data_IF_208657093487
#
_entry.id   IF_208657093487
#
_cell.length_a   1.000
_cell.length_b   1.000
_cell.length_c   1.000
_cell.angle_alpha   90.00
_cell.angle_beta   90.00
_cell.angle_gamma   90.00
#
_symmetry.space_group_name_H-M   'P 1'
#
loop_
_entity.id
_entity.type
_entity.pdbx_description
1 polymer ?
#
# COMPACT_ATOMS: atom_id res chain seq x y z
N UNK A 1 -13.71 2.64 3.47
CA UNK A 1 -14.30 1.88 2.53
C UNK A 1 -13.07 1.21 1.54
N UNK A 2 -13.33 -0.08 1.37
CA UNK A 2 -12.56 -0.18 0.09
C UNK A 2 -13.18 -0.51 -1.16
N UNK A 3 -12.81 0.11 -2.74
CA UNK A 3 -13.40 0.10 -3.83
C UNK A 3 -12.61 -1.81 -4.43
N UNK A 4 -13.25 -1.71 -5.61
CA UNK A 4 -12.84 -2.82 -6.68
C UNK A 4 -13.18 -2.37 -8.36
N UNK A 5 -12.66 -2.98 -9.07
CA UNK A 5 -12.44 -2.91 -10.66
C UNK A 5 -11.98 -1.73 -10.99
N UNK A 6 -12.18 -1.43 -12.37
CA UNK A 6 -11.04 -0.80 -13.49
C UNK A 6 -10.98 0.64 -12.88
N UNK A 7 -12.86 1.37 -12.50
CA UNK A 7 -12.97 2.45 -12.26
C UNK A 7 -11.76 3.05 -10.83
N UNK A 8 -11.73 2.54 -10.34
CA UNK A 8 -11.66 2.94 -8.74
C UNK A 8 -9.77 2.36 -9.26
N UNK A 9 -9.59 1.81 -10.08
CA UNK A 9 -7.94 1.67 -10.59
C UNK A 9 -7.10 2.61 -11.12
N UNK A 10 -8.58 3.09 -12.47
CA UNK A 10 -7.82 4.38 -12.87
C UNK A 10 -7.65 5.33 -12.27
N UNK A 11 -8.11 6.00 -11.37
CA UNK A 11 -8.01 7.01 -10.27
C UNK A 11 -6.79 6.77 -9.54
N UNK A 12 -6.52 5.54 -9.00
CA UNK A 12 -5.50 5.52 -8.58
C UNK A 12 -4.21 5.76 -9.32
N UNK A 13 -4.42 5.36 -10.49
CA UNK A 13 -3.10 5.63 -11.51
C UNK A 13 -3.20 6.51 -11.94
N UNK A 14 -4.14 7.98 -11.95
CA UNK A 14 -4.38 9.39 -11.98
C UNK A 14 -3.84 9.85 -11.15
N UNK A 15 -3.94 9.47 -9.57
CA UNK A 15 -3.60 10.03 -8.50
C UNK A 15 -2.25 10.16 -8.23
N UNK A 16 -1.85 8.92 -8.44
CA UNK A 16 0.04 8.67 -8.42
C UNK A 16 0.62 9.42 -9.59
N UNK A 17 -0.08 9.63 -10.65
CA UNK A 17 0.64 10.38 -11.32
C UNK A 17 0.83 11.82 -11.20
N UNK A 18 -0.35 12.20 -10.95
CA UNK A 18 -0.74 13.54 -10.01
C UNK A 18 -0.36 13.92 -8.85
N UNK A 19 1.08 12.60 -8.16
CA UNK A 19 1.83 12.42 -6.65
C UNK A 19 0.65 13.35 -5.95
N UNK A 20 -0.59 12.33 -5.52
CA UNK A 20 -1.45 12.58 -4.60
C UNK A 20 -1.14 10.70 -3.57
N UNK A 21 -1.87 11.00 -2.82
CA UNK A 21 -2.27 9.76 -1.93
C UNK A 21 -2.92 8.86 -2.64
N UNK A 22 -2.48 7.58 -1.88
CA UNK A 22 -3.65 6.22 -2.70
C UNK A 22 -4.97 6.55 -2.11
N UNK A 23 -5.59 7.29 -0.90
CA UNK A 23 -6.71 7.47 -0.18
C UNK A 23 -7.95 8.55 -1.37
N UNK A 24 -8.96 7.92 -2.16
CA UNK A 24 -9.70 8.56 -3.11
C UNK A 24 -10.36 8.73 -1.65
N UNK A 25 -10.43 10.26 -1.88
CA UNK A 25 -11.80 11.02 -1.08
C UNK A 25 -12.94 11.71 -2.11
N UNK A 26 -14.07 12.32 -1.58
CA UNK A 26 -14.72 13.25 -2.06
C UNK A 26 -14.57 14.27 -2.90
N UNK A 27 -13.41 14.84 -2.14
CA UNK A 27 -13.14 16.13 -2.72
C UNK A 27 -12.22 15.76 -3.75
N UNK A 28 -11.15 14.93 -4.18
CA UNK A 28 -10.37 14.65 -4.94
C UNK A 28 -11.21 13.64 -6.31
N UNK A 29 -12.99 13.06 -5.96
CA UNK A 29 -13.42 13.13 -6.94
C UNK A 29 -14.26 14.27 -7.78
N UNK A 30 -14.63 15.33 -6.81
CA UNK A 30 -14.87 16.33 -7.85
C UNK A 30 -13.54 16.89 -8.13
N UNK A 31 -12.70 17.30 -7.83
CA UNK A 31 -11.32 17.82 -8.68
C UNK A 31 -11.06 17.20 -10.24
N UNK A 32 -11.32 15.39 -9.79
CA UNK A 32 -11.00 14.98 -11.32
C UNK A 32 -12.50 15.01 -12.33
N UNK A 33 -13.42 15.31 -11.45
CA UNK A 33 -14.51 15.85 -12.42
C UNK A 33 -14.91 16.77 -12.91
N UNK A 34 -14.26 17.75 -12.23
CA UNK A 34 -13.70 19.03 -12.96
C UNK A 34 -12.74 19.18 -13.74
N UNK A 35 -11.58 18.30 -13.93
CA UNK A 35 -10.96 18.09 -14.98
C UNK A 35 -11.44 17.56 -16.18
N UNK A 36 -12.37 16.21 -16.33
CA UNK A 36 -13.15 15.43 -16.91
C UNK A 36 -14.10 16.63 -17.80
N UNK A 37 -14.36 17.55 -17.04
CA UNK A 37 -15.36 18.87 -17.43
C UNK A 37 -14.89 19.96 -18.59
N UNK A 38 -13.56 19.59 -18.63
CA UNK A 38 -12.92 20.88 -19.23
C UNK A 38 -12.69 20.11 -20.56
N UNK A 39 -12.80 18.65 -20.96
CA UNK A 39 -13.03 18.61 -22.75
C UNK A 39 -13.97 18.96 -22.88
N UNK A 40 -14.48 19.49 -24.46
CA UNK A 40 -15.79 19.19 -24.53
C UNK A 40 -16.38 17.66 -25.48
N UNK A 41 -15.84 17.04 -25.68
CA UNK A 41 -15.73 15.67 -26.49
C UNK A 41 -14.73 14.37 -25.43
N UNK A 42 -15.19 13.18 -25.78
CA UNK A 42 -14.71 12.47 -24.91
C UNK A 42 -13.17 11.95 -24.95
N UNK A 43 -13.13 11.73 -26.91
CA UNK A 43 -12.30 11.68 -27.60
C UNK A 43 -10.69 12.68 -27.30
N UNK A 44 -11.36 13.97 -26.58
CA UNK A 44 -10.18 14.55 -25.94
C UNK A 44 -9.99 14.74 -24.73
N UNK A 45 -10.69 13.79 -23.98
CA UNK A 45 -10.07 13.68 -22.53
C UNK A 45 -8.88 12.89 -22.11
N UNK A 46 -8.07 14.30 -22.10
CA UNK A 46 -6.71 13.63 -21.64
C UNK A 46 -6.14 14.17 -20.20
N UNK A 47 -6.21 13.29 -19.27
CA UNK A 47 -6.30 13.11 -17.92
C UNK A 47 -5.23 12.57 -17.50
N UNK A 48 -3.69 13.53 -16.78
CA UNK A 48 -1.98 12.69 -16.34
C UNK A 48 -2.82 11.56 -15.50
N UNK A 49 -1.72 10.25 -16.40
CA UNK A 49 -2.03 8.92 -15.23
C UNK A 49 -3.36 8.10 -16.04
N UNK A 50 -4.23 8.32 -16.95
CA UNK A 50 -5.21 7.35 -17.59
C UNK A 50 -5.05 7.32 -18.93
N UNK A 51 -5.17 5.86 -19.16
CA UNK A 51 -4.85 5.31 -20.49
C UNK A 51 -5.83 5.37 -21.55
N UNK A 52 -5.38 5.60 -22.80
CA UNK A 52 -6.25 5.88 -23.85
C UNK A 52 -7.44 4.89 -23.87
N UNK A 53 -7.65 3.40 -23.33
CA UNK A 53 -8.44 2.61 -23.36
C UNK A 53 -9.84 3.19 -22.23
N UNK A 54 -9.51 3.42 -21.18
CA UNK A 54 -10.07 3.78 -20.01
C UNK A 54 -10.67 5.01 -20.12
N UNK A 55 -10.28 6.24 -20.81
CA UNK A 55 -10.79 7.19 -21.33
C UNK A 55 -12.24 7.22 -21.33
N UNK A 56 -12.59 6.25 -22.30
CA UNK A 56 -13.79 5.94 -22.80
C UNK A 56 -15.15 5.54 -21.76
N UNK A 57 -14.52 4.89 -21.07
CA UNK A 57 -15.30 4.75 -19.87
C UNK A 57 -15.12 5.23 -18.67
N UNK A 58 -14.23 6.17 -18.49
CA UNK A 58 -13.71 6.94 -17.04
C UNK A 58 -14.77 8.23 -16.54
N UNK A 59 -15.65 8.43 -17.55
CA UNK A 59 -17.03 10.19 -16.70
C UNK A 59 -17.88 9.59 -16.58
N UNK A 60 -18.21 8.54 -17.11
CA UNK A 60 -19.47 7.53 -16.80
C UNK A 60 -19.54 6.50 -15.19
N UNK A 61 -17.89 6.60 -14.85
CA UNK A 61 -17.65 5.59 -14.00
C UNK A 61 -17.21 6.38 -12.62
N UNK A 62 -16.48 7.47 -12.92
CA UNK A 62 -16.41 8.82 -12.38
C UNK A 62 -18.06 9.26 -11.67
N UNK A 63 -19.04 9.26 -12.21
CA UNK A 63 -20.22 10.16 -12.25
C UNK A 63 -21.05 8.84 -11.08
N UNK A 64 -20.84 7.70 -11.38
CA UNK A 64 -21.39 6.52 -10.55
C UNK A 64 -21.17 6.42 -9.08
N UNK A 65 -19.16 6.75 -8.90
CA UNK A 65 -18.52 6.86 -7.64
C UNK A 65 -18.62 7.93 -7.33
N UNK A 66 -19.17 9.03 -7.73
CA UNK A 66 -19.10 10.27 -7.02
C UNK A 66 -20.53 10.44 -6.05
N UNK A 67 -21.70 9.53 -6.95
CA UNK A 67 -23.13 9.38 -6.60
C UNK A 67 -23.08 8.50 -5.35
N UNK A 68 -22.61 7.36 -5.82
CA UNK A 68 -21.78 6.39 -4.16
C UNK A 68 -21.40 6.92 -2.75
N UNK A 69 -20.24 8.06 -3.17
CA UNK A 69 -19.49 8.60 -2.11
C UNK A 69 -20.80 9.72 -1.64
N UNK A 70 -21.74 10.19 -2.06
CA UNK A 70 -22.58 11.43 -1.95
C UNK A 70 -23.80 10.39 -1.26
N UNK A 71 -24.27 9.30 -1.39
CA UNK A 71 -25.15 8.74 -0.99
C UNK A 71 -24.71 7.70 0.40
N UNK A 72 -23.43 7.00 0.46
CA UNK A 72 -23.06 6.29 1.35
C UNK A 72 -22.22 7.25 2.42
N UNK A 73 -22.15 8.39 2.10
CA UNK A 73 -21.54 9.20 3.19
C UNK A 73 -19.88 8.77 3.25
N UNK A 74 -19.45 8.38 2.40
CA UNK A 74 -18.00 7.67 2.42
C UNK A 74 -17.00 9.02 2.02
N UNK A 75 -16.40 9.14 3.24
CA UNK A 75 -15.32 9.62 3.70
C UNK A 75 -13.77 9.45 2.88
N UNK A 76 -13.63 8.66 2.97
CA UNK A 76 -11.88 7.62 2.11
C UNK A 76 -12.47 6.08 1.90
N UNK A 77 -11.75 6.01 0.42
CA UNK A 77 -11.55 4.78 -0.08
C UNK A 77 -10.57 4.57 -0.11
N UNK A 78 -10.11 3.08 -0.19
CA UNK A 78 -8.98 2.66 -0.96
C UNK A 78 -8.75 1.62 -1.88
N UNK A 79 -8.30 1.56 -2.88
CA UNK A 79 -8.40 0.33 -3.57
C UNK A 79 -8.13 -1.25 -3.24
N UNK A 80 -8.87 -1.94 -3.29
CA UNK A 80 -9.09 -3.45 -2.53
C UNK A 80 -7.80 -4.67 -3.85
N UNK A 81 -7.21 -4.93 -2.64
CA UNK A 81 -5.90 -6.14 -3.42
C UNK A 81 -6.32 -7.22 -4.21
N UNK A 82 -7.90 -7.48 -4.61
CA UNK A 82 -8.44 -8.14 -4.83
C UNK A 82 -10.13 -7.93 -5.37
N UNK A 83 -10.30 -8.75 -6.44
CA UNK A 83 -12.05 -8.57 -6.94
C UNK A 83 -12.59 -10.11 -6.75
N UNK A 84 -13.43 -10.81 -7.64
CA UNK A 84 -13.95 -11.41 -8.11
C UNK A 84 -13.56 -12.68 -8.34
N UNK A 85 -12.29 -12.53 -9.20
CA UNK A 85 -11.56 -13.81 -9.30
C UNK A 85 -10.41 -14.26 -8.22
N UNK A 86 -9.53 -13.40 -7.46
CA UNK A 86 -9.29 -13.91 -6.05
C UNK A 86 -10.46 -14.40 -4.70
N UNK A 87 -11.67 -13.49 -4.82
CA UNK A 87 -12.49 -14.36 -3.82
C UNK A 87 -13.16 -15.83 -4.70
N UNK A 88 -12.80 -16.43 -5.17
CA UNK A 88 -13.23 -17.60 -6.08
C UNK A 88 -12.13 -18.50 -5.67
N UNK A 89 -11.50 -17.78 -5.95
CA UNK A 89 -9.25 -18.55 -5.50
C UNK A 89 -10.17 -18.77 -3.74
N UNK A 90 -10.43 -17.88 -3.34
CA UNK A 90 -10.33 -17.89 -1.61
C UNK A 90 -11.90 -19.27 -1.32
N UNK A 91 -12.66 -18.87 -1.95
CA UNK A 91 -13.52 -20.12 -1.62
C UNK A 91 -13.30 -21.87 -1.85
N UNK A 92 -12.19 -21.96 -3.12
CA UNK A 92 -12.15 -22.73 -3.04
C UNK A 92 -11.09 -23.87 -2.14
N UNK A 93 -9.99 -23.05 -1.37
CA UNK A 93 -9.04 -23.22 -0.58
C UNK A 93 -9.27 -22.92 1.18
N UNK A 94 -9.61 -24.10 1.56
CA UNK A 94 -10.21 -23.82 2.94
C UNK A 94 -8.95 -23.20 3.98
N UNK A 95 -7.72 -23.41 3.78
CA UNK A 95 -6.68 -22.92 4.61
C UNK A 95 -6.64 -21.53 4.35
N UNK A 96 -6.90 -20.64 2.87
CA UNK A 96 -7.01 -19.44 3.05
C UNK A 96 -8.02 -18.57 3.69
N UNK A 97 -9.32 -19.26 4.10
CA UNK A 97 -10.11 -18.33 4.71
C UNK A 97 -9.74 -17.97 6.58
N UNK A 98 -8.14 -17.97 6.67
CA UNK A 98 -8.06 -17.27 7.78
C UNK A 98 -8.24 -15.82 7.61
N UNK A 99 -8.88 -15.26 9.00
CA UNK A 99 -9.04 -13.47 9.31
C UNK A 99 -7.86 -12.63 8.88
N UNK A 100 -7.02 -12.77 9.26
CA UNK A 100 -5.84 -11.72 8.99
C UNK A 100 -4.96 -12.33 7.79
N UNK A 101 -5.44 -11.89 6.93
CA UNK A 101 -4.74 -11.46 5.24
C UNK A 101 -3.52 -11.21 5.47
N UNK A 102 -3.00 -10.37 6.23
CA UNK A 102 -1.25 -9.80 6.42
C UNK A 102 -0.34 -10.60 7.18
N UNK A 103 -0.79 -11.51 8.37
CA UNK A 103 -0.06 -12.22 8.70
C UNK A 103 0.18 -13.28 8.10
N UNK A 104 -0.93 -14.18 7.50
CA UNK A 104 -0.85 -15.09 6.40
C UNK A 104 0.19 -14.88 4.99
N UNK A 105 -0.05 -13.35 4.73
CA UNK A 105 1.22 -13.12 3.68
C UNK A 105 2.48 -13.02 4.41
N UNK A 106 3.15 -12.63 5.81
CA UNK A 106 4.19 -12.40 6.43
C UNK A 106 4.54 -14.07 6.43
N UNK A 107 3.61 -15.00 7.36
CA UNK A 107 4.17 -16.51 7.25
C UNK A 107 4.76 -17.08 5.81
N UNK A 108 3.74 -16.66 5.24
CA UNK A 108 4.15 -17.17 3.47
C UNK A 108 5.40 -16.80 2.91
N UNK A 109 5.48 -15.74 3.03
CA UNK A 109 6.84 -15.08 2.43
C UNK A 109 7.88 -15.59 3.72
N UNK A 110 7.98 -15.90 4.83
CA UNK A 110 9.16 -16.48 5.86
C UNK A 110 8.86 -17.73 5.34
N UNK A 111 8.22 -18.62 5.16
CA UNK A 111 8.24 -19.89 4.77
C UNK A 111 8.81 -20.29 3.26
N UNK A 112 8.10 -19.11 2.38
CA UNK A 112 9.20 -19.42 0.91
C UNK A 112 10.61 -19.19 0.92
N UNK A 113 10.86 -18.13 1.51
CA UNK A 113 12.20 -17.53 1.88
C UNK A 113 12.97 -17.99 3.07
N UNK A 114 12.48 -19.40 3.84
CA UNK A 114 12.85 -20.17 4.78
C UNK A 114 13.81 -18.58 6.01
N UNK A 115 12.92 -17.86 6.05
CA UNK A 115 13.09 -16.32 6.87
C UNK A 115 13.42 -17.43 8.48
N UNK A 116 14.18 -17.08 9.46
CA UNK A 116 14.27 -17.08 11.11
C UNK A 116 12.85 -16.54 11.57
N UNK A 117 11.56 -16.75 11.63
CA UNK A 117 10.77 -16.59 12.33
C UNK A 117 10.73 -16.20 13.64
N UNK A 118 11.39 -16.65 14.57
CA UNK A 118 11.62 -16.60 15.96
C UNK A 118 12.52 -15.16 16.15
N UNK A 119 13.30 -14.94 15.22
CA UNK A 119 14.28 -13.98 15.09
C UNK A 119 13.19 -12.50 14.81
N UNK A 120 12.49 -13.29 13.44
CA UNK A 120 11.99 -11.77 13.19
C UNK A 120 11.05 -11.60 14.40
N UNK A 121 10.31 -12.35 14.98
CA UNK A 121 9.41 -11.71 16.21
C UNK A 121 9.89 -11.21 17.32
N UNK A 122 11.26 -11.69 17.16
CA UNK A 122 12.03 -11.12 18.60
C UNK A 122 12.45 -9.72 17.90
N UNK A 123 12.83 -9.48 16.78
CA UNK A 123 13.45 -7.88 16.14
C UNK A 123 11.98 -6.90 16.38
N UNK A 124 10.23 -7.57 16.14
CA UNK A 124 9.04 -7.07 15.97
C UNK A 124 8.98 -6.51 17.35
N UNK A 125 8.64 -7.61 18.47
CA UNK A 125 8.89 -7.01 19.73
C UNK A 125 9.72 -6.09 20.34
N UNK A 126 10.93 -6.04 19.87
CA UNK A 126 11.94 -5.12 20.69
C UNK A 126 11.50 -3.90 19.84
N UNK A 127 10.75 -3.60 18.94
CA UNK A 127 10.19 -2.29 17.84
C UNK A 127 9.81 -1.92 18.24
N UNK A 128 8.37 -2.94 18.52
CA UNK A 128 7.29 -2.53 19.37
C UNK A 128 7.49 -1.59 20.56
N UNK A 129 8.37 -2.23 21.72
CA UNK A 129 8.76 -1.93 22.85
C UNK A 129 9.74 -0.80 22.77
N UNK A 130 9.94 -0.44 21.26
CA UNK A 130 11.34 1.10 21.61
C UNK A 130 9.91 1.82 21.09
N UNK A 131 9.06 1.48 20.20
CA UNK A 131 7.94 2.87 19.88
C UNK A 131 7.32 2.80 20.86
N UNK A 132 6.89 2.31 21.74
CA UNK A 132 6.25 2.46 23.28
C UNK A 132 6.72 3.71 24.01
N UNK A 133 8.07 3.26 24.26
CA UNK A 133 9.24 4.51 25.23
C UNK A 133 9.47 5.49 23.71
N UNK A 134 9.24 5.68 22.66
CA UNK A 134 9.48 7.07 22.06
C UNK A 134 7.56 7.68 21.98
N UNK A 135 6.96 6.96 22.38
CA UNK A 135 5.62 7.79 22.76
C UNK A 135 4.54 7.01 21.94
N UNK A 136 4.50 5.77 21.63
CA UNK A 136 3.68 5.23 20.66
C UNK A 136 3.08 5.86 20.15
N UNK A 137 1.93 6.04 20.09
CA UNK A 137 0.56 6.41 19.37
C UNK A 137 0.83 8.19 19.26
N UNK A 138 1.35 8.60 20.06
CA UNK A 138 1.81 10.09 19.31
C UNK A 138 3.39 10.13 18.78
N UNK A 139 3.69 9.34 18.83
CA UNK A 139 5.24 9.15 18.16
C UNK A 139 4.87 8.65 16.56
N UNK A 140 3.51 8.01 16.39
CA UNK A 140 3.06 7.49 14.99
C UNK A 140 1.75 7.69 14.82
N UNK A 141 1.02 8.89 14.87
CA UNK A 141 -0.24 9.06 14.61
C UNK A 141 -0.99 7.81 14.41
N UNK A 142 -0.54 7.32 12.79
CA UNK A 142 -1.06 6.53 12.03
C UNK A 142 -1.49 5.26 12.37
N UNK A 143 -2.21 4.66 12.67
CA UNK A 143 -2.76 3.09 13.47
C UNK A 143 -1.89 2.49 12.08
N UNK A 144 -1.79 2.40 11.16
CA UNK A 144 -0.88 1.41 9.92
C UNK A 144 0.46 1.18 10.18
N UNK A 145 1.21 2.56 10.00
CA UNK A 145 2.33 2.75 10.92
C UNK A 145 2.85 1.88 11.76
N UNK A 146 2.25 1.28 13.11
CA UNK A 146 2.99 0.25 14.01
C UNK A 146 2.58 -0.70 13.01
N UNK A 147 1.81 -1.53 12.26
CA UNK A 147 1.66 -2.52 11.27
C UNK A 147 2.97 -2.71 10.65
N UNK A 148 3.17 -1.54 10.14
CA UNK A 148 4.27 -1.52 8.94
C UNK A 148 5.35 -1.56 9.54
N UNK A 149 6.07 -0.97 10.27
CA UNK A 149 7.15 -1.47 11.23
C UNK A 149 6.87 -2.90 11.85
N UNK A 150 6.15 -3.65 12.46
CA UNK A 150 5.91 -4.95 12.76
C UNK A 150 6.24 -5.43 11.47
N UNK A 151 5.87 -5.35 10.52
CA UNK A 151 5.89 -6.04 8.95
C UNK A 151 7.21 -6.09 8.80
N UNK A 152 7.92 -4.52 9.16
CA UNK A 152 9.41 -4.55 8.21
C UNK A 152 10.40 -5.54 9.12
N UNK A 153 9.95 -5.22 10.56
CA UNK A 153 10.75 -6.33 11.73
C UNK A 153 10.83 -8.05 11.32
N UNK A 154 9.33 -8.26 10.86
CA UNK A 154 9.32 -9.71 10.50
C UNK A 154 9.99 -9.99 9.38
N UNK A 155 10.40 -9.15 8.27
CA UNK A 155 10.71 -9.57 7.23
C UNK A 155 12.13 -8.92 6.77
N UNK A 156 12.82 -8.59 7.52
CA UNK A 156 14.26 -6.93 7.04
C UNK A 156 15.26 -7.58 6.71
N UNK A 157 15.19 -9.44 7.06
CA UNK A 157 16.45 -10.37 6.41
C UNK A 157 16.20 -11.29 4.99
N UNK A 158 14.57 -11.01 4.45
CA UNK A 158 14.35 -11.62 3.45
C UNK A 158 15.62 -10.99 2.46
N UNK A 159 16.52 -10.25 2.31
CA UNK A 159 17.41 -10.36 1.40
C UNK A 159 19.04 -10.86 1.75
N UNK A 160 18.75 -11.31 2.65
CA UNK A 160 19.63 -11.78 3.18
C UNK A 160 19.68 -13.56 2.54
N UNK A 161 18.61 -13.87 1.73
CA UNK A 161 18.68 -15.36 1.15
C UNK A 161 19.17 -15.08 -0.19
N UNK A 162 19.37 -13.87 -0.72
CA UNK A 162 20.51 -14.15 -1.88
C UNK A 162 21.56 -13.32 -1.57
N UNK A 163 22.09 -12.21 -0.69
CA UNK A 163 23.45 -12.07 -0.46
C UNK A 163 24.00 -10.97 1.09
N UNK A 164 24.73 -11.18 1.46
CA UNK A 164 24.34 -10.50 2.88
C UNK A 164 25.76 -9.00 2.34
N UNK A 165 25.87 -8.69 1.03
CA UNK A 165 27.20 -8.10 1.12
C UNK A 165 25.96 -6.13 0.73
N UNK A 166 24.65 -6.41 0.15
CA UNK A 166 23.51 -5.75 -0.42
C UNK A 166 22.08 -6.46 0.44
N UNK A 167 22.10 -6.82 1.64
CA UNK A 167 21.32 -7.26 2.11
C UNK A 167 19.97 -6.40 2.32
N UNK A 168 20.31 -5.00 2.37
CA UNK A 168 19.52 -4.02 2.39
C UNK A 168 18.79 -3.77 1.02
N UNK A 169 19.60 -3.86 -0.19
CA UNK A 169 18.87 -3.27 -1.16
C UNK A 169 18.20 -4.65 -1.96
N UNK A 170 18.67 -6.19 -1.22
CA UNK A 170 17.91 -7.32 -1.99
C UNK A 170 16.41 -7.37 -0.78
N UNK A 171 16.22 -6.61 0.03
CA UNK A 171 15.09 -6.83 0.83
C UNK A 171 14.66 -6.03 0.20
N UNK A 172 15.31 -4.59 -0.38
CA UNK A 172 13.99 -3.58 -0.54
C UNK A 172 13.81 -4.23 -2.11
N UNK A 173 14.37 -4.63 -2.88
CA UNK A 173 14.04 -5.11 -4.42
C UNK A 173 12.95 -6.43 -4.46
N UNK A 174 12.95 -7.10 -2.97
CA UNK A 174 12.13 -8.33 -2.71
C UNK A 174 10.78 -8.23 -2.38
N UNK A 175 10.73 -7.14 -1.31
CA UNK A 175 9.94 -6.43 -0.69
C UNK A 175 8.90 -5.33 -1.81
N UNK A 176 9.27 -5.49 -2.33
CA UNK A 176 9.00 -3.97 -3.73
C UNK A 176 8.34 -4.56 -4.84
N UNK A 177 9.07 -5.84 -5.19
CA UNK A 177 8.69 -6.54 -6.45
C UNK A 177 7.37 -7.92 -5.75
N UNK A 178 7.02 -8.21 -4.65
CA UNK A 178 6.66 -9.51 -3.85
C UNK A 178 5.09 -8.76 -4.47
N UNK A 179 3.94 -9.87 -4.80
CA UNK A 179 2.71 -9.50 -4.32
C UNK A 179 2.85 -9.96 -3.00
N UNK A 180 1.93 -8.92 -2.40
CA UNK A 180 1.99 -9.17 -0.65
C UNK A 180 0.65 -8.62 -0.24
N UNK A 181 -0.28 -9.94 -0.10
CA UNK A 181 -1.70 -9.51 -0.52
C UNK A 181 -1.91 -8.80 1.10
N UNK A 182 -2.75 -8.23 1.10
CA UNK A 182 -2.79 -7.12 2.45
C UNK A 182 -2.42 -5.61 2.88
N UNK A 183 -1.31 -5.75 1.32
CA UNK A 183 -0.71 -4.35 1.92
C UNK A 183 -0.60 -3.41 0.05
N UNK A 184 -0.75 -2.31 0.34
CA UNK A 184 -0.90 -1.01 -0.57
C UNK A 184 0.35 -1.45 -1.13
N UNK A 185 0.31 -0.57 -2.74
CA UNK A 185 1.27 -0.72 -3.09
C UNK A 185 2.57 0.50 -2.44
N UNK A 186 2.09 1.40 -1.69
CA UNK A 186 2.93 2.51 -1.35
C UNK A 186 3.29 2.07 0.37
N UNK A 187 2.52 1.10 0.55
CA UNK A 187 2.90 0.58 1.97
C UNK A 187 3.98 -0.61 1.80
N UNK A 188 3.68 -1.09 0.26
CA UNK A 188 5.09 -2.10 0.03
C UNK A 188 6.36 -1.32 -0.35
N UNK A 189 6.33 -0.41 -1.06
CA UNK A 189 7.52 0.72 -1.40
C UNK A 189 8.18 1.13 -0.06
N UNK A 190 7.40 1.71 1.28
CA UNK A 190 7.54 2.34 2.30
C UNK A 190 8.46 0.93 3.11
N UNK A 191 7.72 -0.41 3.25
CA UNK A 191 8.16 -1.95 4.13
C UNK A 191 9.79 -1.92 3.47
N UNK A 192 9.62 -1.75 2.11
CA UNK A 192 11.10 -1.89 1.15
C UNK A 192 11.68 -1.01 1.47
N UNK A 193 12.05 0.30 1.58
CA UNK A 193 12.53 1.59 1.70
C UNK A 193 12.86 1.19 3.24
N UNK A 194 12.45 0.96 4.46
CA UNK A 194 12.55 1.05 5.66
C UNK A 194 13.92 0.02 6.02
N UNK A 195 13.48 -1.38 5.06
CA UNK A 195 14.24 -2.72 5.39
C UNK A 195 15.39 -2.52 4.16
N UNK A 196 15.07 -1.23 3.34
CA UNK A 196 16.86 -1.07 2.88
C UNK A 196 18.06 -0.43 3.69
N UNK A 197 17.65 0.63 4.87
CA UNK A 197 17.98 1.22 5.67
C UNK A 197 18.05 0.08 6.56
N UNK A 198 17.95 -0.23 7.38
CA UNK A 198 17.89 -0.59 9.18
C UNK A 198 19.42 -1.21 9.05
N UNK A 199 20.23 -1.42 8.47
CA UNK A 199 21.73 -2.18 8.68
C UNK A 199 22.77 -1.08 8.47
N UNK A 200 22.80 -0.50 7.17
CA UNK A 200 23.63 0.37 6.56
C UNK A 200 23.40 1.76 6.88
N UNK A 201 24.34 2.71 5.65
CA UNK A 201 24.31 4.40 6.66
C UNK A 201 22.67 4.95 6.43
N UNK A 202 22.63 5.39 7.28
CA UNK A 202 20.79 6.18 7.85
C UNK A 202 21.23 6.82 6.46
N UNK A 203 20.15 6.90 5.51
CA UNK A 203 19.98 7.96 4.40
C UNK A 203 18.52 8.28 4.44
N UNK A 204 18.24 9.86 3.82
CA UNK A 204 16.69 9.88 3.95
C UNK A 204 16.19 9.08 2.80
N UNK A 205 14.88 9.16 3.76
CA UNK A 205 13.80 8.18 2.74
C UNK A 205 13.14 9.28 1.56
N UNK A 206 13.04 8.67 0.41
CA UNK A 206 12.33 9.24 -0.77
C UNK A 206 10.68 9.44 -0.13
N UNK A 207 10.03 10.34 -0.97
CA UNK A 207 8.54 10.18 -0.93
C UNK A 207 8.00 9.11 -1.08
N UNK A 208 6.70 9.09 -0.18
CA UNK A 208 6.37 7.92 -0.16
C UNK A 208 4.53 8.36 0.70
N UNK A 209 3.78 7.41 0.47
CA UNK A 209 2.24 7.75 0.70
C UNK A 209 1.70 6.77 1.40
N UNK A 210 1.99 6.17 2.10
CA UNK A 210 2.15 4.98 3.11
C UNK A 210 1.52 5.91 4.30
N UNK A 211 2.55 6.79 4.96
CA UNK A 211 1.95 7.36 6.04
C UNK A 211 2.74 8.82 6.28
N UNK A 212 2.13 9.46 6.91
CA UNK A 212 3.07 10.97 6.98
C UNK A 212 4.39 11.14 6.40
N UNK A 213 5.02 11.97 6.18
CA UNK A 213 6.77 12.17 5.73
C UNK A 213 7.23 12.59 7.39
N UNK A 214 6.80 12.81 8.38
CA UNK A 214 6.65 12.69 9.72
C UNK A 214 7.45 11.67 10.45
N UNK A 215 6.11 10.55 10.22
CA UNK A 215 5.74 9.54 10.79
C UNK A 215 7.04 8.06 10.09
N UNK A 216 6.94 8.65 8.98
CA UNK A 216 8.25 7.79 7.99
C UNK A 216 9.53 7.87 8.85
N UNK A 217 9.96 9.49 9.01
CA UNK A 217 10.99 9.80 9.46
C UNK A 217 11.55 9.35 11.31
N UNK A 218 10.08 9.18 11.49
CA UNK A 218 10.04 8.21 13.14
C UNK A 218 9.97 6.78 13.61
N UNK A 219 9.78 5.94 12.43
CA UNK A 219 10.04 4.80 11.77
C UNK A 219 11.43 4.30 11.54
N UNK A 220 11.91 5.47 10.57
CA UNK A 220 13.13 4.93 10.02
C UNK A 220 14.42 5.33 11.21
#
# INVERSE_FOLDING_TARGET
>A
CVGASGTVQALQEIMLAQGMDEVITHSKLKRLQKQAMLADHLEELDIEGLTLERALVFPSGLSILIAIFELLEIDAMTLAGGALREGLVYEMVDELRQNDIRARTICSVQSRYQLDCQYGEQVATLAGKLLEQAGGDEWIAEPQGKVLLETTAKLHEIGLTIDFKKGGEHSAYLLQNLDLPGYTRAQKFFIGEIARRYREQLSSLPEQHAISGTSAKRVL
#
